data_IF_115033860313
#
_entry.id   IF_115033860313
#
_cell.length_a   1.000
_cell.length_b   1.000
_cell.length_c   1.000
_cell.angle_alpha   90.00
_cell.angle_beta   90.00
_cell.angle_gamma   90.00
#
_symmetry.space_group_name_H-M   'P 1'
#
loop_
_entity.id
_entity.type
_entity.pdbx_description
1 polymer ?
#
# COMPACT_ATOMS: atom_id res chain seq x y z
N UNK A 1 8.33 0.82 -6.49
CA UNK A 1 8.54 0.96 -5.47
C UNK A 1 8.77 0.06 -4.25
N UNK A 2 7.20 -0.52 -3.64
CA UNK A 2 6.91 -1.38 -2.78
C UNK A 2 7.99 -2.30 -2.61
N UNK A 3 8.27 -3.35 -3.37
CA UNK A 3 9.01 -4.53 -3.78
C UNK A 3 10.26 -4.40 -3.28
N UNK A 4 11.23 -3.01 -3.99
CA UNK A 4 12.48 -3.03 -4.31
C UNK A 4 12.50 -2.36 -2.66
N UNK A 5 11.85 -1.96 -1.69
CA UNK A 5 12.09 -1.35 -0.37
C UNK A 5 11.88 -2.83 0.81
N UNK A 6 10.89 -3.60 0.34
CA UNK A 6 11.02 -4.92 0.74
C UNK A 6 12.62 -5.49 0.92
N UNK A 7 12.89 -5.89 -0.99
CA UNK A 7 14.17 -6.36 -0.75
C UNK A 7 15.25 -5.54 0.06
N UNK A 8 15.23 -4.45 0.22
CA UNK A 8 16.20 -3.40 1.00
C UNK A 8 16.19 -3.90 2.49
N UNK A 9 15.19 -4.18 3.09
CA UNK A 9 14.95 -4.57 3.92
C UNK A 9 14.22 -3.90 4.90
N UNK A 10 13.54 -2.48 4.69
CA UNK A 10 12.38 -1.86 4.86
C UNK A 10 11.23 -2.72 5.90
N UNK A 11 11.16 -1.93 6.80
CA UNK A 11 9.25 -2.52 6.74
C UNK A 11 8.32 -1.17 5.92
N UNK A 12 7.71 -1.46 5.42
CA UNK A 12 7.17 -0.65 4.24
C UNK A 12 5.60 -1.32 5.01
N UNK A 13 5.35 0.21 5.19
CA UNK A 13 3.57 0.71 5.11
C UNK A 13 2.94 0.95 3.43
N UNK A 14 1.82 0.73 3.17
CA UNK A 14 1.11 1.47 1.90
C UNK A 14 -0.43 1.84 2.49
N UNK A 15 -0.72 3.29 2.34
CA UNK A 15 -1.73 3.91 2.30
C UNK A 15 -2.66 3.76 1.35
N UNK A 16 -3.54 3.24 1.39
CA UNK A 16 -4.60 2.25 -0.07
C UNK A 16 -4.99 3.32 -0.63
N UNK A 17 -6.11 4.09 0.37
CA UNK A 17 -6.91 5.38 0.21
C UNK A 17 -6.36 6.66 -0.43
N UNK A 18 -4.65 6.73 -0.19
CA UNK A 18 -4.03 8.20 -0.97
C UNK A 18 -2.82 7.15 -2.26
N UNK A 19 -3.10 5.95 -2.87
CA UNK A 19 -2.82 5.04 -3.81
C UNK A 19 -3.88 5.12 -5.07
N UNK A 20 -3.63 5.66 -5.75
CA UNK A 20 -4.38 5.62 -7.23
C UNK A 20 -3.79 4.35 -8.01
N UNK A 21 -4.41 4.03 -8.85
CA UNK A 21 -4.13 2.67 -10.22
C UNK A 21 -5.33 3.17 -11.34
N UNK A 22 -4.55 2.61 -12.60
CA UNK A 22 -5.51 2.56 -13.76
C UNK A 22 -6.90 1.91 -13.46
N UNK A 23 -7.93 1.95 -14.43
CA UNK A 23 -8.90 1.07 -14.33
C UNK A 23 -9.28 1.07 -16.02
N UNK A 24 -9.05 0.34 -16.92
CA UNK A 24 -9.11 -0.20 -17.85
C UNK A 24 -10.26 -1.09 -18.22
N UNK A 25 -10.46 -1.66 -19.60
CA UNK A 25 -12.10 -2.42 -20.01
C UNK A 25 -11.69 -3.99 -19.92
N UNK A 26 -9.88 -4.18 -19.65
CA UNK A 26 -9.89 -5.37 -19.32
C UNK A 26 -9.48 -5.65 -17.33
N UNK A 27 -9.43 -4.69 -16.50
CA UNK A 27 -9.99 -4.59 -14.97
C UNK A 27 -9.48 -3.75 -14.18
N UNK A 28 -9.81 -3.93 -13.04
CA UNK A 28 -9.18 -2.67 -12.18
C UNK A 28 -7.98 -2.90 -11.24
N UNK A 29 -6.69 -2.18 -11.75
CA UNK A 29 -5.69 -1.90 -11.47
C UNK A 29 -5.51 -1.54 -10.00
N UNK A 30 -6.85 -0.76 -9.07
CA UNK A 30 -6.80 -0.48 -7.66
C UNK A 30 -6.93 -1.88 -7.02
N UNK A 31 -7.73 -2.72 -7.56
CA UNK A 31 -8.46 -4.20 -6.71
C UNK A 31 -7.15 -4.72 -6.83
N UNK A 32 -6.67 -4.93 -8.13
CA UNK A 32 -5.20 -5.81 -8.42
C UNK A 32 -4.05 -5.28 -7.44
N UNK A 33 -3.33 -4.46 -7.30
CA UNK A 33 -3.04 -3.70 -6.21
C UNK A 33 -3.03 -3.74 -4.73
N UNK A 34 -4.17 -3.63 -4.35
CA UNK A 34 -4.75 -3.75 -3.26
C UNK A 34 -4.67 -5.25 -2.79
N UNK A 35 -5.05 -6.04 -3.34
CA UNK A 35 -5.00 -7.53 -3.40
C UNK A 35 -3.13 -7.85 -3.34
N UNK A 36 -2.27 -7.33 -4.01
CA UNK A 36 -0.87 -7.30 -4.00
C UNK A 36 -0.22 -7.04 -2.71
N UNK A 37 -0.99 -5.58 -2.16
CA UNK A 37 -0.02 -5.08 -0.84
C UNK A 37 -0.45 -6.18 0.36
N UNK A 38 -1.47 -6.49 -0.01
CA UNK A 38 -2.42 -7.51 1.30
C UNK A 38 -1.20 -8.77 1.82
N UNK A 39 -0.51 -9.23 0.95
CA UNK A 39 0.38 -10.81 0.67
C UNK A 39 1.64 -10.09 1.16
N UNK A 40 2.41 -8.44 0.67
CA UNK A 40 3.36 -8.59 0.65
C UNK A 40 4.21 -6.94 1.25
N UNK A 41 3.14 -6.34 1.87
CA UNK A 41 3.46 -5.18 2.62
C UNK A 41 3.21 -5.49 4.09
N UNK A 42 4.25 -5.12 5.23
CA UNK A 42 4.04 -5.13 6.49
C UNK A 42 2.81 -4.82 6.90
N UNK A 43 1.90 -3.49 6.15
CA UNK A 43 0.44 -3.21 6.78
C UNK A 43 -0.02 -2.32 5.60
N UNK A 44 -1.05 -2.63 5.48
CA UNK A 44 -2.02 -1.29 4.52
C UNK A 44 -2.49 -0.70 5.40
N UNK A 45 -2.25 0.46 5.42
CA UNK A 45 -3.51 1.54 6.01
C UNK A 45 -4.27 2.26 5.14
N UNK A 46 -5.11 2.94 5.92
CA UNK A 46 -6.02 4.07 5.54
C UNK A 46 -5.58 5.49 5.89
N UNK A 47 -5.56 6.05 4.95
CA UNK A 47 -4.90 7.78 5.08
C UNK A 47 -5.06 8.46 6.72
N UNK A 48 -6.05 8.06 7.75
CA UNK A 48 -6.43 8.24 9.19
C UNK A 48 -5.47 7.86 9.94
N UNK A 49 -5.30 5.84 9.68
CA UNK A 49 -4.23 5.06 10.56
C UNK A 49 -2.58 5.54 10.04
N UNK A 50 -2.50 5.50 8.96
CA UNK A 50 -1.21 6.39 8.80
C UNK A 50 -0.91 7.66 9.52
N UNK A 51 -1.73 8.56 9.64
CA UNK A 51 -1.55 9.75 10.35
C UNK A 51 -1.39 9.44 12.02
N UNK A 52 -2.20 8.75 12.36
CA UNK A 52 -2.57 7.94 13.97
C UNK A 52 -0.94 7.28 14.17
N UNK A 53 -0.85 6.52 13.38
CA UNK A 53 0.63 5.60 14.10
C UNK A 53 1.79 6.50 14.26
N UNK A 54 2.00 7.58 12.73
CA UNK A 54 3.43 8.35 12.54
C UNK A 54 3.04 9.37 14.20
N UNK A 55 1.71 10.16 14.63
CA UNK A 55 1.88 10.56 15.66
C UNK A 55 2.68 9.95 16.83
N UNK A 56 2.06 8.51 17.12
CA UNK A 56 2.42 7.65 18.17
C UNK A 56 3.72 7.19 18.26
N UNK A 57 4.45 7.29 16.93
CA UNK A 57 5.75 6.98 16.96
C UNK A 57 6.75 7.91 17.95
#
# INVERSE_FOLDING_TARGET
HMRELLEQGFEVAVVKDATAAAIVPEGDGYQAAVINYRFLANTVWTTDEAIENIKNS
#
